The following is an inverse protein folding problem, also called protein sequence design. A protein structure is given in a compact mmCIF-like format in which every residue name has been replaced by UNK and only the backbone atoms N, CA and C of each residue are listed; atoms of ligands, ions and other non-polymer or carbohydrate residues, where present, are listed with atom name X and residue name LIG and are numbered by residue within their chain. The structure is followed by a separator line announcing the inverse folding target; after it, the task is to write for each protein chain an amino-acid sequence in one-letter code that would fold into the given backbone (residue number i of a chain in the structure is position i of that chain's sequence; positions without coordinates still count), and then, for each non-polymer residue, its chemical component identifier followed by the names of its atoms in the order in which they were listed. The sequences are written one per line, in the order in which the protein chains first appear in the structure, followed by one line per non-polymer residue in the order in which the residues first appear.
data_IF_353770653900
#
_entry.id   IF_353770653900
#
_cell.length_a   1.000
_cell.length_b   1.000
_cell.length_c   1.000
_cell.angle_alpha   90.00
_cell.angle_beta   90.00
_cell.angle_gamma   90.00
#
_symmetry.space_group_name_H-M   'P 1'
#
loop_
_entity.id
_entity.type
_entity.pdbx_description
1 polymer ?
#
# COMPACT_ATOMS: atom_id res chain seq x y z
N UNK A 1 13.00 11.58 8.68
CA UNK A 1 13.11 10.91 7.55
C UNK A 1 14.29 11.28 6.84
N UNK A 2 15.13 10.29 5.75
CA UNK A 2 16.19 10.49 4.48
C UNK A 2 15.74 11.21 3.62
N UNK A 3 16.20 12.23 3.05
CA UNK A 3 15.68 12.86 1.64
C UNK A 3 16.63 13.27 0.92
N UNK A 4 16.63 12.24 0.48
CA UNK A 4 17.56 12.60 -1.50
C UNK A 4 17.46 13.57 -2.28
N UNK A 5 16.22 14.06 -2.21
CA UNK A 5 15.79 15.27 -2.67
C UNK A 5 14.80 16.16 -1.47
N UNK A 6 15.90 17.10 -1.02
CA UNK A 6 15.06 17.98 0.03
C UNK A 6 14.21 18.90 -0.39
N UNK A 7 14.35 19.34 -1.45
CA UNK A 7 12.60 20.53 -2.06
C UNK A 7 11.66 19.81 -2.50
N UNK A 8 11.99 18.04 -2.61
CA UNK A 8 10.77 17.23 -3.65
C UNK A 8 10.33 16.39 -2.60
N UNK A 9 9.55 16.15 -1.80
CA UNK A 9 8.93 15.74 -0.70
C UNK A 9 8.93 13.95 -1.27
N UNK A 10 8.08 14.23 -2.21
CA UNK A 10 6.86 12.95 -3.23
C UNK A 10 8.15 11.99 -3.51
N UNK A 11 9.41 12.92 -4.14
CA UNK A 11 10.53 12.23 -4.61
C UNK A 11 11.26 11.19 -3.52
N UNK A 12 11.81 12.07 -2.49
CA UNK A 12 12.21 11.81 -1.00
C UNK A 12 11.43 10.10 -0.78
N UNK A 13 10.09 10.78 -0.59
CA UNK A 13 9.30 9.35 -0.13
C UNK A 13 9.62 8.20 -0.78
N UNK A 14 9.49 8.53 -2.33
CA UNK A 14 9.55 7.63 -3.46
C UNK A 14 10.63 6.68 -3.37
N UNK A 15 12.08 7.46 -3.07
CA UNK A 15 13.31 6.61 -2.97
C UNK A 15 13.67 6.51 -1.83
N UNK A 16 12.91 6.96 -0.49
CA UNK A 16 12.91 5.77 0.57
C UNK A 16 12.05 4.76 0.87
N UNK A 17 10.77 4.80 0.36
CA UNK A 17 9.85 3.88 0.27
C UNK A 17 10.95 2.11 -0.69
N UNK A 18 11.46 2.76 -1.86
CA UNK A 18 12.32 1.90 -2.59
C UNK A 18 13.30 1.05 -1.44
N UNK A 19 14.31 1.93 -1.10
CA UNK A 19 15.25 1.61 -0.08
C UNK A 19 14.93 1.03 1.13
N UNK A 20 13.58 1.27 1.35
CA UNK A 20 13.00 0.20 2.73
C UNK A 20 11.58 -1.01 2.10
N UNK A 21 11.98 -1.18 0.75
CA UNK A 21 11.41 -2.63 0.22
C UNK A 21 12.30 -3.10 -1.15
N UNK A 22 13.44 -3.58 -0.33
CA UNK A 22 14.35 -3.85 -1.46
C UNK A 22 15.10 -3.15 -2.18
N UNK A 23 14.99 -2.06 -2.48
CA UNK A 23 16.18 -1.26 -3.36
C UNK A 23 17.33 -1.54 -2.37
N UNK A 24 18.10 -1.31 -3.39
CA UNK A 24 19.93 -1.03 -3.26
C UNK A 24 20.26 0.31 -3.06
N UNK A 25 20.97 0.87 -2.16
CA UNK A 25 21.49 2.13 -2.30
C UNK A 25 22.86 2.60 -3.42
N UNK A 26 23.17 1.87 -4.08
CA UNK A 26 23.85 2.56 -4.91
C UNK A 26 23.48 2.24 -6.16
N UNK A 27 22.15 1.25 -6.52
CA UNK A 27 21.22 1.25 -7.45
C UNK A 27 20.46 2.37 -7.48
N UNK A 28 19.80 2.79 -6.84
CA UNK A 28 19.22 4.23 -6.23
C UNK A 28 19.40 5.71 -6.36
N UNK A 29 20.75 5.09 -5.60
CA UNK A 29 21.47 6.48 -6.21
C UNK A 29 22.09 7.18 -7.79
N UNK A 30 22.25 5.68 -8.42
CA UNK A 30 22.71 5.73 -10.13
C UNK A 30 21.35 6.47 -10.53
N UNK A 31 20.58 5.88 -10.29
CA UNK A 31 18.67 6.58 -11.14
C UNK A 31 18.91 7.86 -10.23
N UNK A 32 19.29 8.64 -9.30
CA UNK A 32 18.34 9.45 -8.88
C UNK A 32 19.52 10.62 -8.60
N UNK A 33 21.00 10.56 -9.35
CA UNK A 33 22.03 11.51 -9.37
C UNK A 33 21.95 12.10 -10.74
N UNK A 34 21.59 11.49 -11.82
CA UNK A 34 21.22 12.85 -12.62
C UNK A 34 19.87 13.61 -12.57
N UNK A 35 19.19 13.48 -12.01
CA UNK A 35 17.86 13.95 -12.05
C UNK A 35 17.61 14.94 -10.87
N UNK A 36 18.66 15.45 -9.72
CA UNK A 36 18.70 16.18 -8.98
C UNK A 36 18.33 17.47 -9.17
N UNK A 37 19.41 18.17 -10.11
CA UNK A 37 18.50 19.43 -10.66
C UNK A 37 17.03 19.40 -11.24
N UNK A 38 16.47 18.16 -11.48
CA UNK A 38 15.07 17.92 -12.02
C UNK A 38 13.97 18.66 -10.53
N UNK A 39 14.64 17.68 -9.59
CA UNK A 39 13.90 17.72 -8.47
C UNK A 39 13.79 19.40 -7.95
N UNK A 40 14.85 19.94 -7.94
CA UNK A 40 14.26 21.53 -7.57
C UNK A 40 13.53 22.25 -8.15
N UNK A 41 12.74 21.99 -9.69
CA UNK A 41 12.07 22.68 -10.35
C UNK A 41 10.82 22.91 -10.21
N UNK A 42 10.50 22.01 -9.01
CA UNK A 42 9.04 21.87 -8.27
C UNK A 42 8.71 20.40 -8.18
N UNK A 43 7.49 19.86 -7.45
CA UNK A 43 7.40 18.53 -7.64
C UNK A 43 6.73 17.49 -8.39
N UNK A 44 6.50 18.78 -9.52
CA UNK A 44 5.74 18.15 -10.51
C UNK A 44 6.55 18.20 -11.74
N UNK A 45 7.37 19.00 -11.87
CA UNK A 45 8.30 19.57 -12.93
C UNK A 45 9.48 18.66 -13.54
N UNK A 46 9.96 17.32 -12.78
CA UNK A 46 10.87 16.61 -12.97
C UNK A 46 10.33 15.41 -13.10
N UNK A 47 8.68 14.84 -13.14
CA UNK A 47 8.69 13.59 -12.63
C UNK A 47 8.61 12.58 -13.80
N UNK A 48 8.52 12.92 -15.76
CA UNK A 48 9.24 12.65 -16.61
C UNK A 48 10.97 11.95 -16.05
N UNK A 49 11.58 12.65 -16.12
CA UNK A 49 13.09 12.59 -15.93
C UNK A 49 13.18 11.69 -15.13
N UNK A 50 12.54 11.47 -13.72
CA UNK A 50 12.28 10.32 -12.54
C UNK A 50 11.90 8.91 -13.45
N UNK A 51 10.90 9.00 -14.70
CA UNK A 51 10.14 7.80 -14.73
C UNK A 51 11.71 7.66 -15.83
N UNK A 52 12.02 8.27 -16.78
CA UNK A 52 13.16 7.69 -17.55
C UNK A 52 14.72 7.19 -16.65
N UNK A 53 15.01 8.20 -15.94
CA UNK A 53 16.12 7.37 -14.99
C UNK A 53 15.85 6.24 -14.48
N UNK A 54 14.54 5.70 -14.24
CA UNK A 54 14.11 4.51 -13.27
C UNK A 54 13.82 3.46 -14.37
N UNK A 55 13.39 3.56 -15.12
CA UNK A 55 13.35 3.07 -16.33
C UNK A 55 14.71 2.65 -16.69
N UNK A 56 15.57 3.32 -16.98
CA UNK A 56 16.94 3.03 -17.60
C UNK A 56 17.65 1.98 -16.76
N UNK A 57 17.38 2.08 -15.17
CA UNK A 57 17.80 1.05 -14.53
C UNK A 57 16.74 -0.08 -14.40
N UNK A 58 15.49 0.24 -14.69
CA UNK A 58 14.96 -0.89 -14.66
C UNK A 58 15.43 -2.03 -16.16
N UNK A 59 15.84 -1.76 -16.97
CA UNK A 59 16.26 -2.00 -18.18
C UNK A 59 17.51 -2.85 -18.05
N UNK A 60 18.44 -2.02 -17.24
CA UNK A 60 20.00 -2.52 -16.76
C UNK A 60 19.40 -3.84 -15.75
N UNK A 61 18.73 -3.89 -15.10
CA UNK A 61 18.56 -4.89 -14.08
C UNK A 61 17.53 -6.49 -14.78
N UNK A 62 16.86 -6.22 -16.01
CA UNK A 62 16.28 -6.92 -16.86
C UNK A 62 17.42 -7.58 -17.77
N UNK A 63 18.14 -6.70 -18.60
CA UNK A 63 19.03 -7.67 -19.20
C UNK A 63 19.84 -8.43 -18.26
N UNK A 64 20.30 -8.14 -17.21
CA UNK A 64 21.11 -9.18 -16.08
C UNK A 64 20.18 -10.00 -15.83
N UNK A 65 18.90 -9.88 -15.54
CA UNK A 65 18.08 -11.14 -14.66
C UNK A 65 17.92 -11.81 -16.16
N UNK A 66 17.76 -11.65 -17.53
CA UNK A 66 17.71 -12.48 -19.14
C UNK A 66 19.10 -13.17 -18.98
N UNK A 67 20.30 -12.73 -18.61
CA UNK A 67 21.70 -13.42 -18.66
C UNK A 67 21.70 -14.36 -17.95
N UNK A 68 21.54 -14.00 -16.52
CA UNK A 68 21.30 -15.08 -14.76
C UNK A 68 19.88 -16.04 -15.58
N UNK A 69 19.42 -16.07 -16.31
CA UNK A 69 18.30 -17.06 -16.65
C UNK A 69 18.99 -17.67 -17.76
N UNK A 70 19.44 -17.67 -18.80
CA UNK A 70 20.30 -18.17 -20.17
C UNK A 70 21.22 -18.75 -19.35
N UNK A 71 21.75 -18.76 -18.03
CA UNK A 71 23.26 -19.39 -17.41
C UNK A 71 22.23 -20.94 -16.55
N UNK A 72 20.52 -20.39 -16.95
CA UNK A 72 20.46 -21.25 -15.26
C UNK A 72 20.04 -20.93 -14.40
N UNK A 73 20.88 -19.59 -13.87
CA UNK A 73 20.80 -18.86 -12.25
C UNK A 73 19.32 -18.53 -11.71
N UNK A 74 18.32 -19.25 -11.92
CA UNK A 74 16.59 -18.83 -11.77
C UNK A 74 16.51 -17.97 -10.68
N UNK A 75 16.79 -18.20 -9.33
CA UNK A 75 17.30 -17.04 -8.17
C UNK A 75 17.27 -16.06 -8.07
N UNK A 76 18.67 -15.93 -9.10
CA UNK A 76 19.86 -14.80 -9.54
C UNK A 76 18.37 -14.07 -10.24
N UNK A 77 17.97 -14.49 -11.11
CA UNK A 77 17.22 -13.70 -12.56
C UNK A 77 15.70 -13.67 -11.92
N UNK A 78 15.27 -14.04 -10.68
CA UNK A 78 14.03 -13.87 -10.10
C UNK A 78 14.11 -12.69 -9.29
N UNK A 79 15.27 -12.42 -8.79
CA UNK A 79 15.86 -11.42 -7.46
C UNK A 79 15.73 -9.80 -8.55
N UNK A 80 16.56 -10.48 -9.62
CA UNK A 80 16.51 -9.16 -10.00
C UNK A 80 15.56 -8.74 -11.05
N UNK A 81 14.10 -9.76 -11.29
CA UNK A 81 12.82 -9.13 -11.47
C UNK A 81 12.07 -8.52 -10.57
N UNK A 82 12.46 -9.11 -9.25
CA UNK A 82 11.36 -8.34 -8.19
C UNK A 82 12.25 -6.98 -7.96
N UNK A 83 13.45 -6.59 -7.92
CA UNK A 83 14.01 -5.32 -7.84
C UNK A 83 13.57 -4.39 -9.34
N UNK A 84 13.88 -5.25 -10.21
CA UNK A 84 13.39 -4.01 -11.53
C UNK A 84 11.82 -3.65 -11.63
N UNK A 85 10.88 -5.00 -10.76
CA UNK A 85 9.42 -4.50 -10.51
C UNK A 85 9.44 -3.42 -9.73
N UNK A 86 10.00 -3.24 -8.23
CA UNK A 86 10.11 -2.52 -7.53
C UNK A 86 10.39 -1.25 -8.10
N UNK A 87 11.27 -1.04 -8.81
CA UNK A 87 12.20 0.65 -9.02
C UNK A 87 10.71 0.92 -10.01
N UNK A 88 10.51 -0.14 -11.00
CA UNK A 88 9.59 0.90 -12.44
C UNK A 88 7.84 1.16 -11.63
N UNK A 89 7.89 0.16 -10.69
CA UNK A 89 6.47 0.64 -9.88
C UNK A 89 6.73 1.70 -9.12
N UNK A 90 7.36 2.11 -8.46
CA UNK A 90 7.75 3.23 -7.88
C UNK A 90 7.87 4.42 -8.68
N UNK A 91 8.45 4.26 -9.55
CA UNK A 91 8.92 5.11 -11.15
C UNK A 91 7.28 5.39 -11.77
N UNK A 92 6.83 4.58 -11.91
CA UNK A 92 5.03 4.57 -11.98
C UNK A 92 4.11 5.24 -11.63
N UNK A 93 4.62 5.27 -10.16
CA UNK A 93 3.30 5.34 -9.37
C UNK A 93 3.58 7.14 -9.01
N UNK A 94 4.37 8.05 -9.58
CA UNK A 94 4.80 9.54 -9.64
C UNK A 94 4.69 10.31 -10.57
N UNK A 95 4.39 9.15 -11.64
CA UNK A 95 3.75 9.84 -13.10
C UNK A 95 1.96 11.02 -12.69
N UNK A 96 1.40 11.56 -13.63
CA UNK A 96 0.21 12.07 -13.73
C UNK A 96 -0.44 11.08 -14.56
N UNK A 97 -1.76 11.29 -13.93
CA UNK A 97 -2.80 10.39 -14.28
C UNK A 97 -2.81 10.26 -15.96
N UNK A 98 -3.14 11.24 -16.47
CA UNK A 98 -3.15 11.56 -18.02
C UNK A 98 -1.52 11.78 -18.52
N UNK A 99 -0.35 10.98 -18.00
CA UNK A 99 0.37 10.95 -18.69
C UNK A 99 0.12 10.40 -19.71
N UNK A 100 0.99 10.63 -20.47
CA UNK A 100 0.89 9.00 -22.13
C UNK A 100 2.16 7.95 -21.71
N UNK A 101 1.66 6.84 -22.25
CA UNK A 101 2.75 5.86 -22.23
C UNK A 101 1.92 5.33 -20.22
N UNK A 102 1.50 5.92 -19.56
CA UNK A 102 1.22 5.52 -18.04
C UNK A 102 0.73 3.91 -18.11
N UNK A 103 -0.14 3.55 -19.17
CA UNK A 103 -0.10 2.19 -18.80
C UNK A 103 0.30 0.88 -19.57
N UNK A 104 1.11 1.36 -20.43
CA UNK A 104 2.06 0.58 -20.92
C UNK A 104 3.08 0.42 -19.70
N UNK A 105 3.61 1.76 -19.35
CA UNK A 105 4.94 1.09 -17.87
C UNK A 105 4.47 0.41 -16.44
N UNK A 106 2.68 0.56 -16.55
CA UNK A 106 2.04 -0.26 -15.41
C UNK A 106 1.87 -1.54 -16.32
N UNK A 107 1.71 -2.13 -17.24
CA UNK A 107 1.73 -3.25 -17.90
C UNK A 107 2.95 -4.01 -18.04
N UNK A 108 4.01 -3.16 -18.30
CA UNK A 108 5.31 -3.83 -18.07
C UNK A 108 6.06 -3.86 -16.57
N UNK A 109 5.28 -3.44 -15.34
CA UNK A 109 5.34 -3.43 -14.13
C UNK A 109 4.82 -5.01 -13.60
N UNK A 110 3.56 -5.20 -14.12
CA UNK A 110 3.09 -6.40 -14.23
C UNK A 110 3.49 -7.59 -14.89
N UNK A 111 4.17 -7.76 -15.79
CA UNK A 111 4.73 -8.77 -16.71
C UNK A 111 6.09 -9.21 -15.91
N UNK A 112 7.13 -8.01 -15.24
CA UNK A 112 8.03 -8.19 -14.22
C UNK A 112 7.87 -9.16 -12.95
N UNK A 113 6.84 -8.54 -13.06
CA UNK A 113 6.17 -9.31 -11.52
C UNK A 113 5.34 -10.66 -11.33
N UNK A 114 5.20 -11.06 -12.76
CA UNK A 114 5.10 -12.14 -13.26
C UNK A 114 6.02 -13.13 -13.30
N UNK A 115 6.95 -12.72 -13.94
CA UNK A 115 8.35 -13.10 -14.03
C UNK A 115 9.12 -13.52 -12.48
N UNK A 116 9.04 -12.18 -11.86
CA UNK A 116 9.31 -12.41 -10.56
C UNK A 116 8.74 -13.80 -9.73
N UNK A 117 7.30 -14.13 -9.83
CA UNK A 117 6.51 -15.09 -9.00
C UNK A 117 7.39 -16.40 -9.23
N UNK A 118 7.60 -16.84 -11.09
CA UNK A 118 7.83 -18.37 -11.70
C UNK A 118 9.21 -18.43 -11.38
N UNK A 119 9.99 -17.18 -10.65
CA UNK A 119 11.50 -17.18 -10.44
C UNK A 119 11.51 -17.93 -9.12
N UNK A 120 11.55 -16.55 -8.69
CA UNK A 120 11.54 -15.98 -7.13
C UNK A 120 10.44 -16.85 -5.99
N UNK A 121 9.27 -16.67 -6.23
CA UNK A 121 7.93 -16.90 -5.24
C UNK A 121 7.43 -17.86 -6.42
N UNK A 122 7.02 -19.47 -6.43
CA UNK A 122 6.23 -19.88 -7.28
C UNK A 122 5.35 -20.00 -6.25
N UNK A 123 4.97 -20.39 -5.07
CA UNK A 123 4.20 -20.50 -4.11
C UNK A 123 2.63 -19.26 -3.98
N UNK A 124 3.70 -17.77 -4.45
CA UNK A 124 2.66 -16.81 -4.52
C UNK A 124 2.00 -16.32 -6.04
N UNK A 125 1.03 -16.20 -6.31
CA UNK A 125 0.36 -16.09 -7.46
C UNK A 125 -0.72 -15.43 -7.51
N UNK A 126 -0.63 -14.80 -8.59
CA UNK A 126 -2.46 -13.88 -9.25
C UNK A 126 -3.68 -14.38 -9.05
N UNK A 127 -4.31 -13.81 -8.22
CA UNK A 127 -5.79 -14.50 -8.20
C UNK A 127 -6.66 -13.38 -8.87
N UNK A 128 -8.62 -13.87 -8.45
CA UNK A 128 -8.75 -12.50 -9.07
C UNK A 128 -10.18 -12.94 -8.00
N UNK A 129 -10.89 -11.53 -7.36
CA UNK A 129 -12.01 -11.42 -6.29
C UNK A 129 -13.06 -11.30 -7.19
N UNK A 130 -14.05 -12.18 -7.66
CA UNK A 130 -15.74 -11.40 -7.68
C UNK A 130 -15.75 -10.29 -7.19
N UNK A 131 -15.97 -9.12 -7.98
CA UNK A 131 -16.57 -8.14 -7.28
C UNK A 131 -17.65 -7.80 -8.48
N UNK A 132 -18.86 -7.00 -8.31
CA UNK A 132 -19.94 -6.48 -9.09
C UNK A 132 -19.96 -6.47 -10.37
N UNK A 133 -20.01 -7.95 -10.73
CA UNK A 133 -19.96 -8.09 -12.32
C UNK A 133 -18.50 -7.96 -12.67
N UNK A 134 -17.87 -7.54 -12.21
CA UNK A 134 -16.19 -7.68 -12.88
C UNK A 134 -15.06 -8.44 -11.43
N UNK A 135 -13.76 -8.24 -11.28
CA UNK A 135 -13.00 -8.69 -10.19
C UNK A 135 -12.09 -7.81 -10.04
N UNK A 136 -11.55 -8.11 -8.48
CA UNK A 136 -10.43 -7.33 -7.62
C UNK A 136 -9.42 -8.25 -7.84
N UNK A 137 -8.52 -7.69 -8.22
CA UNK A 137 -7.15 -7.58 -8.63
C UNK A 137 -6.22 -8.15 -7.72
N UNK A 138 -5.73 -9.31 -7.50
CA UNK A 138 -5.23 -9.36 -6.08
C UNK A 138 -3.88 -10.18 -5.99
N UNK A 139 -2.80 -10.83 -5.38
CA UNK A 139 -1.82 -11.22 -4.81
C UNK A 139 -2.31 -12.17 -3.67
N UNK A 140 -2.06 -13.74 -3.99
CA UNK A 140 -2.48 -14.35 -2.57
C UNK A 140 -0.61 -15.26 -2.69
N UNK A 141 -0.62 -15.44 -1.10
CA UNK A 141 0.65 -15.80 -0.66
C UNK A 141 0.29 -16.90 0.63
N UNK A 142 0.07 -18.11 0.17
CA UNK A 142 0.12 -19.13 1.18
C UNK A 142 0.62 -20.04 2.24
N UNK A 143 0.25 -19.68 3.41
CA UNK A 143 1.06 -20.26 4.38
C UNK A 143 1.40 -21.28 5.06
N UNK A 144 0.08 -22.49 4.44
CA UNK A 144 -0.17 -23.92 4.35
C UNK A 144 -1.30 -23.98 4.70
N UNK A 145 -2.10 -25.65 5.03
CA UNK A 145 -3.28 -25.88 4.61
C UNK A 145 -4.46 -25.00 6.11
N UNK A 146 -5.50 -24.64 5.53
CA UNK A 146 -6.55 -24.14 6.45
C UNK A 146 -5.23 -23.32 7.27
N UNK A 147 -4.58 -22.34 7.31
CA UNK A 147 -3.89 -21.42 7.76
C UNK A 147 -5.03 -19.82 7.87
N UNK A 148 -4.63 -19.24 8.86
CA UNK A 148 -5.45 -17.45 9.14
C UNK A 148 -4.78 -16.78 8.14
N UNK A 149 -5.45 -15.96 7.82
CA UNK A 149 -5.13 -14.80 6.48
C UNK A 149 -5.55 -13.44 7.25
N UNK A 150 -4.27 -12.41 6.50
CA UNK A 150 -4.30 -10.95 6.47
C UNK A 150 -5.10 -10.79 5.25
N UNK A 151 -5.83 -9.92 4.83
CA UNK A 151 -6.16 -8.80 3.77
C UNK A 151 -5.13 -7.89 4.00
N UNK A 152 -4.61 -7.83 3.24
CA UNK A 152 -3.97 -6.52 2.73
C UNK A 152 -3.84 -5.38 1.77
N UNK A 153 -4.65 -3.86 2.35
CA UNK A 153 -5.09 -2.86 1.56
C UNK A 153 -4.21 -1.94 1.46
N UNK A 154 -3.96 -0.96 0.07
CA UNK A 154 -3.50 0.19 0.07
C UNK A 154 -3.61 1.22 0.19
N UNK A 155 -3.12 2.36 -0.03
CA UNK A 155 -3.66 3.59 -0.01
C UNK A 155 -3.91 4.56 -1.19
N UNK A 156 -4.28 5.77 -1.06
CA UNK A 156 -4.54 6.51 -2.45
C UNK A 156 -3.70 6.11 -3.66
N UNK A 157 -2.42 5.77 -3.29
CA UNK A 157 -1.09 5.75 -4.70
C UNK A 157 -0.46 4.82 -4.93
N UNK A 158 -0.46 3.60 -3.58
CA UNK A 158 0.27 2.42 -3.99
C UNK A 158 -0.51 1.82 -4.49
N UNK A 159 0.15 0.05 -4.88
CA UNK A 159 -0.66 -1.10 -5.54
C UNK A 159 0.11 -1.89 -4.87
N UNK A 160 -0.97 -3.71 -5.44
CA UNK A 160 -0.65 -4.83 -4.99
C UNK A 160 0.79 -5.11 -4.73
N UNK A 161 2.10 -4.69 -5.80
CA UNK A 161 3.01 -4.55 -6.08
C UNK A 161 4.21 -4.11 -5.30
N UNK A 162 3.23 -2.92 -4.84
CA UNK A 162 3.85 -2.11 -3.69
C UNK A 162 4.15 -2.76 -2.40
N UNK A 163 2.45 -3.75 -2.15
CA UNK A 163 2.43 -4.58 -1.44
C UNK A 163 3.54 -5.47 -1.62
N UNK A 164 3.64 -6.72 -2.10
CA UNK A 164 4.54 -7.56 -2.43
C UNK A 164 5.98 -7.08 -2.04
N UNK A 165 6.68 -5.89 -2.15
CA UNK A 165 7.64 -5.30 -2.16
C UNK A 165 8.10 -5.01 -0.86
N UNK A 166 7.39 -4.63 -0.35
CA UNK A 166 7.17 -4.33 1.34
C UNK A 166 7.86 -5.53 2.15
N UNK A 167 7.62 -6.79 1.52
CA UNK A 167 8.23 -8.29 2.38
C UNK A 167 7.12 -8.50 3.88
N UNK A 168 5.86 -7.66 3.75
CA UNK A 168 5.16 -7.82 4.83
C UNK A 168 4.23 -8.99 4.83
N UNK A 169 4.12 -9.23 3.52
CA UNK A 169 3.35 -10.86 3.44
C UNK A 169 3.98 -11.87 3.55
N UNK A 170 5.48 -11.72 3.28
CA UNK A 170 6.87 -12.62 4.07
C UNK A 170 6.95 -12.68 5.45
N UNK A 171 6.63 -11.40 6.63
CA UNK A 171 6.98 -11.86 7.67
C UNK A 171 5.43 -12.58 8.33
N UNK A 172 4.56 -12.24 7.67
CA UNK A 172 2.86 -13.07 8.15
C UNK A 172 3.03 -14.50 8.08
N UNK A 173 3.63 -14.96 6.77
CA UNK A 173 4.03 -16.06 6.03
C UNK A 173 5.13 -17.04 7.10
N UNK A 174 5.93 -16.24 7.41
CA UNK A 174 6.81 -16.75 8.44
C UNK A 174 5.93 -16.80 9.55
N UNK A 175 5.17 -16.75 10.11
CA UNK A 175 4.63 -16.34 10.99
C UNK A 175 3.27 -17.84 10.55
N UNK A 176 3.22 -18.32 9.73
CA UNK A 176 1.97 -19.02 9.24
C UNK A 176 1.36 -18.62 8.87
N UNK A 177 0.91 -17.45 8.51
CA UNK A 177 -0.65 -16.65 8.51
C UNK A 177 -0.29 -16.53 6.97
N UNK A 178 -0.96 -16.74 5.85
CA UNK A 178 -1.15 -16.54 4.82
C UNK A 178 -1.91 -14.68 4.60
N UNK A 179 -1.50 -14.25 3.29
CA UNK A 179 -1.70 -12.69 2.84
C UNK A 179 -2.53 -12.83 1.49
N UNK A 180 -3.56 -11.85 1.43
CA UNK A 180 -4.33 -11.37 0.30
C UNK A 180 -3.98 -10.23 0.25
N UNK A 181 -3.04 -9.56 -1.15
CA UNK A 181 -2.82 -8.07 -1.32
C UNK A 181 -3.14 -8.09 -2.38
N UNK A 182 -4.58 -6.64 -2.10
CA UNK A 182 -5.48 -6.32 -3.27
C UNK A 182 -6.06 -5.39 -3.79
N UNK A 183 -5.23 -4.65 -4.91
CA UNK A 183 -5.70 -3.54 -5.58
C UNK A 183 -7.29 -3.33 -5.43
N UNK A 184 -7.50 -2.82 -4.43
CA UNK A 184 -8.76 -2.12 -4.27
C UNK A 184 -9.69 -1.07 -5.28
N UNK A 185 -11.22 -0.48 -5.41
CA UNK A 185 -11.27 0.46 -6.58
C UNK A 185 -10.66 1.64 -5.56
N UNK A 186 -10.24 2.24 -6.83
CA UNK A 186 -9.12 3.56 -6.18
C UNK A 186 -7.86 3.18 -6.24
N UNK A 187 -7.44 2.07 -7.29
CA UNK A 187 -6.08 1.61 -7.03
C UNK A 187 -5.26 0.45 -8.13
N UNK A 188 -4.55 0.63 -8.36
CA UNK A 188 -3.37 -0.93 -9.12
C UNK A 188 -4.80 -0.98 -10.52
N UNK A 189 -4.84 -2.09 -10.61
CA UNK A 189 -5.74 -3.16 -11.79
C UNK A 189 -6.77 -2.14 -11.80
N UNK A 190 -7.58 -2.40 -10.55
CA UNK A 190 -8.90 -2.11 -10.26
C UNK A 190 -9.07 -0.40 -11.12
N UNK A 191 -8.33 0.35 -10.69
CA UNK A 191 -8.71 1.72 -11.42
C UNK A 191 -8.19 1.59 -12.82
N UNK A 192 -6.55 1.71 -13.00
CA UNK A 192 -6.07 1.68 -14.31
C UNK A 192 -6.16 0.91 -15.23
N UNK A 193 -7.08 -0.26 -15.25
CA UNK A 193 -7.13 -1.35 -15.87
C UNK A 193 -8.29 -1.49 -16.10
N UNK A 194 -9.10 -1.40 -15.07
CA UNK A 194 -10.96 -1.45 -15.04
C UNK A 194 -12.09 -0.46 -14.71
N UNK A 195 -10.91 0.68 -14.54
CA UNK A 195 -11.84 1.32 -13.85
C UNK A 195 -12.75 2.17 -13.18
N UNK A 196 -12.18 0.89 -11.99
CA UNK A 196 -13.22 1.17 -10.57
C UNK A 196 -12.49 2.37 -9.65
N UNK A 197 -13.15 2.98 -9.86
CA UNK A 197 -12.93 4.24 -8.63
C UNK A 197 -13.25 4.12 -7.14
N UNK A 198 -12.39 4.92 -5.90
CA UNK A 198 -12.78 4.58 -4.90
C UNK A 198 -14.17 5.04 -4.40
N UNK A 199 -15.00 4.25 -3.58
CA UNK A 199 -15.60 4.58 -2.79
C UNK A 199 -15.81 4.98 -0.93
N UNK A 200 -16.79 5.55 -0.79
CA UNK A 200 -16.91 5.64 1.00
C UNK A 200 -17.50 4.47 1.74
N UNK A 201 -17.81 3.74 1.31
CA UNK A 201 -18.29 2.25 1.60
C UNK A 201 -17.61 0.67 1.54
N UNK A 202 -16.50 0.97 2.12
CA UNK A 202 -15.61 0.00 1.82
C UNK A 202 -16.13 -1.68 2.21
N UNK A 203 -16.39 -0.98 3.10
CA UNK A 203 -17.31 -2.56 3.31
C UNK A 203 -17.57 -3.58 1.99
N UNK A 204 -18.19 -3.27 0.95
CA UNK A 204 -18.49 -3.70 -0.14
C UNK A 204 -18.08 -4.56 -0.84
N UNK A 205 -16.08 -4.43 -0.85
CA UNK A 205 -15.55 -4.69 -1.74
C UNK A 205 -14.45 -5.73 0.20
N UNK A 206 -14.62 -5.41 1.02
CA UNK A 206 -14.54 -6.25 1.88
C UNK A 206 -15.19 -7.74 2.01
N UNK A 207 -16.56 -7.36 2.01
CA UNK A 207 -17.31 -8.80 2.06
C UNK A 207 -17.07 -9.84 0.55
N UNK A 208 -16.71 -9.07 -0.50
CA UNK A 208 -16.29 -9.81 -1.87
C UNK A 208 -14.54 -10.19 -1.30
N UNK A 209 -14.07 -9.46 -0.73
CA UNK A 209 -12.81 -10.08 -0.69
C UNK A 209 -13.07 -11.40 0.88
N UNK A 210 -13.37 -11.21 1.96
CA UNK A 210 -14.03 -12.69 2.53
C UNK A 210 -14.64 -13.61 1.38
N UNK A 211 -15.90 -13.38 1.07
CA UNK A 211 -16.63 -14.80 0.38
C UNK A 211 -15.78 -15.41 -0.71
N UNK A 212 -14.46 -14.89 -1.28
CA UNK A 212 -13.80 -15.53 -1.76
C UNK A 212 -12.32 -16.24 -1.10
N UNK A 213 -12.25 -15.38 0.12
CA UNK A 213 -11.37 -16.03 1.24
C UNK A 213 -12.10 -17.69 1.82
N UNK A 214 -13.44 -17.65 1.77
CA UNK A 214 -14.28 -18.53 2.19
C UNK A 214 -14.77 -19.27 1.42
N UNK A 215 -14.36 -19.58 0.77
CA UNK A 215 -14.28 -20.27 -0.80
C UNK A 215 -13.08 -21.40 -1.25
N UNK A 216 -11.99 -20.69 -0.22
CA UNK A 216 -10.74 -21.75 -0.37
C UNK A 216 -10.41 -22.89 1.14
N UNK A 217 -10.00 -23.85 0.66
CA UNK A 217 -10.03 -25.03 1.85
C UNK A 217 -8.26 -24.61 2.13
N UNK A 218 -7.79 -23.87 2.13
CA UNK A 218 -6.11 -23.36 2.65
C UNK A 218 -6.61 -22.32 3.36
N UNK A 219 -7.85 -21.90 3.73
CA UNK A 219 -7.74 -21.28 4.79
C UNK A 219 -8.68 -21.27 5.50
N UNK A 220 -8.58 -20.67 7.24
CA UNK A 220 -9.19 -20.69 8.17
C UNK A 220 -10.26 -19.78 8.30
N UNK A 221 -11.53 -20.21 7.77
CA UNK A 221 -12.56 -19.20 7.72
C UNK A 221 -12.90 -18.08 8.93
N UNK A 222 -12.52 -18.66 10.08
CA UNK A 222 -12.48 -18.17 11.54
C UNK A 222 -11.63 -17.16 12.08
N UNK A 223 -10.73 -17.04 11.00
CA UNK A 223 -9.30 -16.49 11.18
C UNK A 223 -8.60 -15.87 9.86
N UNK A 224 -9.98 -14.81 9.55
CA UNK A 224 -9.80 -14.16 8.61
C UNK A 224 -9.06 -12.24 8.98
N UNK A 225 -8.12 -12.00 8.93
CA UNK A 225 -8.12 -10.36 9.52
C UNK A 225 -7.80 -9.73 8.56
N UNK A 226 -7.83 -8.05 8.64
CA UNK A 226 -7.46 -6.95 7.50
C UNK A 226 -6.45 -5.92 7.94
N UNK A 227 -5.81 -5.73 7.38
CA UNK A 227 -4.74 -4.14 7.33
C UNK A 227 -4.53 -3.77 6.15
N UNK A 228 -5.13 -2.34 6.55
CA UNK A 228 -4.94 -1.22 5.46
C UNK A 228 -3.82 0.12 5.77
N UNK A 229 -2.77 0.64 5.10
CA UNK A 229 -1.84 1.46 5.11
C UNK A 229 -1.87 2.66 4.91
N UNK A 230 -1.58 3.59 5.07
CA UNK A 230 -2.23 4.80 4.52
C UNK A 230 -3.41 5.52 4.69
N UNK A 231 -4.47 5.70 3.20
CA UNK A 231 -5.84 5.60 3.24
C UNK A 231 -6.56 4.10 3.43
N UNK A 232 -5.59 3.59 3.45
CA UNK A 232 -6.04 1.90 4.02
C UNK A 232 -6.37 2.10 5.02
N UNK A 233 -5.91 3.32 6.42
CA UNK A 233 -6.43 3.44 7.31
C UNK A 233 -7.73 4.17 7.81
N UNK A 234 -8.45 4.45 6.54
CA UNK A 234 -9.66 4.60 6.86
C UNK A 234 -10.64 3.29 6.29
N UNK A 235 -9.93 2.60 5.19
CA UNK A 235 -10.91 1.62 4.64
C UNK A 235 -10.62 0.62 5.56
N UNK A 236 -9.92 0.30 6.29
CA UNK A 236 -10.22 -1.44 7.14
C UNK A 236 -10.79 -0.91 8.24
N UNK A 237 -10.95 0.08 8.91
CA UNK A 237 -11.60 0.45 9.89
C UNK A 237 -13.11 0.10 10.01
N UNK A 238 -13.27 1.32 8.43
CA UNK A 238 -14.92 1.41 8.16
C UNK A 238 -15.07 0.10 7.52
N UNK A 239 -14.30 -0.48 7.18
CA UNK A 239 -14.64 -2.24 6.83
C UNK A 239 -14.80 -3.15 8.01
N UNK A 240 -14.05 -3.39 8.96
CA UNK A 240 -14.21 -4.13 10.14
C UNK A 240 -15.29 -3.41 11.19
N UNK A 241 -15.69 -2.16 10.68
CA UNK A 241 -17.46 -1.84 11.50
C UNK A 241 -18.43 -2.57 11.01
N UNK A 242 -18.19 -2.69 9.43
CA UNK A 242 -19.83 -3.23 9.19
C UNK A 242 -19.71 -5.06 8.29
N UNK A 243 -18.47 -5.60 8.03
CA UNK A 243 -18.00 -6.76 7.88
C UNK A 243 -17.74 -7.37 8.82
N UNK A 244 -18.66 -7.87 9.77
CA UNK A 244 -18.44 -8.61 11.12
C UNK A 244 -18.00 -10.06 11.01
N UNK A 245 -17.56 -10.33 10.01
CA UNK A 245 -16.70 -11.63 9.56
C UNK A 245 -15.00 -11.23 9.91
N UNK A 246 -14.90 -10.64 10.08
CA UNK A 246 -13.23 -10.21 10.04
C UNK A 246 -12.95 -10.18 11.72
N UNK A 247 -12.12 -10.89 12.21
CA UNK A 247 -11.63 -11.91 13.24
C UNK A 247 -10.62 -10.71 13.49
N UNK A 248 -10.16 -9.17 12.77
CA UNK A 248 -9.42 -8.53 13.69
C UNK A 248 -9.21 -7.12 12.62
N UNK A 249 -8.28 -6.49 12.84
CA UNK A 249 -7.96 -4.95 12.55
C UNK A 249 -6.94 -4.29 12.55
N UNK A 250 -6.43 -3.86 11.33
CA UNK A 250 -5.50 -2.93 11.97
C UNK A 250 -5.23 -1.82 10.65
N UNK A 251 -5.21 -0.51 11.45
CA UNK A 251 -4.97 0.21 10.54
C UNK A 251 -3.33 1.21 10.78
N UNK A 252 -2.89 0.92 10.15
CA UNK A 252 -1.88 1.76 9.54
C UNK A 252 -1.49 2.58 8.93
N UNK A 253 -1.01 3.59 9.28
CA UNK A 253 -1.30 5.29 9.09
C UNK A 253 -2.56 5.29 9.41
N UNK A 254 -3.27 5.68 10.46
CA UNK A 254 -4.69 6.14 11.01
C UNK A 254 -4.87 7.12 10.26
N UNK A 255 -5.63 7.11 8.85
CA UNK A 255 -6.72 7.87 8.41
C UNK A 255 -7.90 8.23 9.14
N UNK A 256 -8.32 8.67 9.88
CA UNK A 256 -9.21 9.08 10.89
C UNK A 256 -10.46 9.80 9.94
N UNK A 257 -10.01 11.00 9.71
CA UNK A 257 -10.90 12.28 8.75
C UNK A 257 -10.00 12.61 7.36
N UNK A 258 -9.99 11.71 6.45
CA UNK A 258 -9.34 11.99 5.63
C UNK A 258 -9.90 13.23 4.39
N UNK A 259 -11.52 13.60 4.38
CA UNK A 259 -12.13 14.48 4.15
C UNK A 259 -10.99 15.87 4.79
N UNK A 260 -11.32 16.61 6.35
CA UNK A 260 -10.74 17.33 6.60
C UNK A 260 -9.20 17.09 6.32
N UNK A 261 -8.28 16.61 5.99
CA UNK A 261 -6.82 16.61 5.03
C UNK A 261 -6.58 17.09 4.10
N UNK A 262 -8.12 16.46 2.85
CA UNK A 262 -7.71 17.60 1.96
C UNK A 262 -8.44 19.42 1.82
N UNK A 263 -9.55 19.46 2.77
CA UNK A 263 -9.40 20.62 3.35
C UNK A 263 -7.82 21.45 3.71
N UNK A 264 -7.32 20.65 4.55
CA UNK A 264 -6.06 21.87 5.10
C UNK A 264 -5.23 21.46 3.77
N UNK A 265 -4.67 20.96 2.84
CA UNK A 265 -4.39 20.92 1.80
C UNK A 265 -4.46 21.87 1.07
N UNK A 266 -5.65 21.91 0.45
CA UNK A 266 -6.12 23.51 -0.32
C UNK A 266 -5.84 24.49 0.38
N UNK A 267 -5.64 24.22 2.10
CA UNK A 267 -4.76 25.67 2.81
C UNK A 267 -3.53 25.87 2.85
N UNK A 268 -2.80 24.41 2.38
CA UNK A 268 -0.83 24.11 1.92
C UNK A 268 -0.91 23.27 3.41
N UNK A 269 -1.64 22.76 4.05
CA UNK A 269 -0.81 21.89 4.65
C UNK A 269 -1.01 20.57 4.91
N UNK A 270 0.42 20.30 5.26
CA UNK A 270 0.68 18.67 5.22
C UNK A 270 1.34 18.74 4.05
N UNK A 271 2.26 17.30 3.96
CA UNK A 271 2.95 16.85 2.70
C UNK A 271 1.76 15.73 1.72
N UNK A 272 1.70 16.63 0.38
CA UNK A 272 1.11 15.30 -0.97
C UNK A 272 2.33 13.91 -0.77
N UNK A 273 1.44 12.89 -0.84
CA UNK A 273 2.64 12.02 -1.68
C UNK A 273 2.33 11.46 -2.89
N UNK A 274 2.10 11.99 -3.83
CA UNK A 274 2.28 11.83 -5.37
C UNK A 274 3.25 13.30 -5.46
N UNK A 275 3.49 14.04 -6.78
CA UNK A 275 3.28 15.31 -7.78
C UNK A 275 1.54 15.25 -8.37
N UNK A 276 1.42 15.91 -9.15
CA UNK A 276 -0.05 15.93 -9.68
C UNK A 276 -1.15 16.09 -8.87
N UNK A 277 -1.03 16.30 -7.35
CA UNK A 277 -1.81 15.54 -6.34
C UNK A 277 -3.42 15.48 -6.55
N UNK A 278 -3.85 16.72 -7.30
CA UNK A 278 -4.97 16.90 -7.51
C UNK A 278 -5.57 16.08 -8.56
N UNK A 279 -5.23 15.99 -8.96
CA UNK A 279 -5.47 15.31 -10.89
C UNK A 279 -5.57 13.95 -10.14
N UNK A 280 -4.39 12.96 -9.84
CA UNK A 280 -4.78 12.04 -9.08
C UNK A 280 -5.86 11.60 -7.98
N UNK A 281 -5.88 12.54 -7.24
CA UNK A 281 -7.25 12.41 -6.55
C UNK A 281 -8.68 12.24 -6.86
N UNK A 282 -8.53 13.30 -7.59
CA UNK A 282 -9.98 13.68 -8.78
C UNK A 282 -9.67 12.18 -9.49
N UNK A 283 -8.97 11.74 -10.09
CA UNK A 283 -9.04 10.04 -10.83
C UNK A 283 -9.24 9.18 -10.11
N UNK A 284 -8.47 8.75 -8.53
CA UNK A 284 -8.62 7.71 -7.99
C UNK A 284 -10.41 7.73 -7.63
N UNK A 285 -10.80 9.03 -7.19
CA UNK A 285 -12.35 9.59 -6.66
C UNK A 285 -13.50 9.14 -7.86
N UNK A 286 -13.14 9.49 -9.15
CA UNK A 286 -13.91 9.10 -10.15
C UNK A 286 -14.67 10.89 -10.74
N UNK A 287 -13.97 11.71 -10.02
CA UNK A 287 -14.76 13.49 -10.19
C UNK A 287 -13.46 13.98 -11.17
N UNK A 288 -14.61 15.10 -11.75
CA UNK A 288 -14.02 16.04 -13.22
C UNK A 288 -13.47 17.51 -12.02
N UNK A 289 -14.24 17.50 -11.35
CA UNK A 289 -14.42 19.03 -10.69
C UNK A 289 -13.65 19.26 -9.07
N UNK A 290 -12.57 19.95 -8.22
CA UNK A 290 -12.27 20.18 -7.39
C UNK A 290 -13.30 20.60 -6.50
N UNK A 291 -13.99 21.43 -6.48
CA UNK A 291 -14.96 21.87 -5.99
C UNK A 291 -16.03 20.70 -5.17
N UNK A 292 -16.50 20.13 -6.86
CA UNK A 292 -17.50 19.06 -6.41
C UNK A 292 -16.67 18.14 -5.12
N UNK A 293 -15.82 17.75 -5.59
CA UNK A 293 -14.92 16.30 -4.89
C UNK A 293 -14.66 16.81 -3.14
N UNK A 294 -14.46 18.45 -2.85
CA UNK A 294 -14.20 18.89 -1.57
C UNK A 294 -15.25 18.70 -0.34
N UNK A 295 -16.53 18.91 -1.70
CA UNK A 295 -17.79 18.57 -1.03
C UNK A 295 -17.98 17.29 -0.54
N UNK A 296 -17.95 16.28 -1.73
CA UNK A 296 -18.35 14.93 -1.47
C UNK A 296 -16.76 14.30 -0.26
N UNK A 297 -15.78 15.01 -0.35
CA UNK A 297 -14.82 14.31 0.81
C UNK A 297 -15.12 14.14 2.03
N UNK A 298 -16.37 15.43 2.56
CA UNK A 298 -16.62 15.73 3.89
C UNK A 298 -16.97 14.14 4.55
N UNK A 299 -17.50 13.23 3.48
CA UNK A 299 -17.88 12.47 3.62
C UNK A 299 -16.88 10.78 4.13
N UNK A 300 -15.71 10.96 3.58
CA UNK A 300 -14.61 10.20 4.18
C UNK A 300 -14.47 10.36 5.66
N UNK A 301 -14.70 9.92 6.52
CA UNK A 301 -14.27 9.61 7.80
C UNK A 301 -14.68 8.84 8.67
N UNK A 302 -14.00 8.53 9.68
CA UNK A 302 -15.03 7.47 10.71
C UNK A 302 -15.48 7.79 11.89
N UNK A 303 -16.23 9.20 11.97
CA UNK A 303 -16.92 9.21 12.82
C UNK A 303 -18.29 8.65 13.13
N UNK A 304 -18.25 8.22 13.87
CA UNK A 304 -19.61 7.07 14.09
C UNK A 304 -19.41 5.93 13.65
N UNK A 305 -17.95 5.76 12.78
CA UNK A 305 -18.08 3.77 12.69
C UNK A 305 -17.00 3.26 13.16
N UNK A 306 -15.99 4.00 13.77
CA UNK A 306 -15.17 3.37 14.81
C UNK A 306 -16.12 2.32 15.94
N UNK A 307 -16.22 3.32 16.19
CA UNK A 307 -17.37 2.98 17.63
C UNK A 307 -18.45 1.45 17.18
N UNK A 308 -18.84 0.74 16.23
CA UNK A 308 -18.78 -0.29 15.75
C UNK A 308 -17.94 -1.35 15.83
N UNK A 309 -16.90 -0.81 15.50
CA UNK A 309 -15.71 -2.30 15.26
C UNK A 309 -15.81 -2.96 16.49
N UNK A 310 -16.03 -4.39 16.45
CA UNK A 310 -16.67 -5.22 17.33
C UNK A 310 -15.44 -6.25 17.78
N UNK A 311 -13.95 -5.89 17.25
CA UNK A 311 -12.72 -7.24 17.10
C UNK A 311 -11.78 -6.53 17.70
N UNK A 312 -10.87 -7.15 17.94
CA UNK A 312 -9.37 -6.67 18.24
C UNK A 312 -9.17 -5.47 17.13
N UNK A 313 -8.53 -4.44 18.03
CA UNK A 313 -8.24 -3.55 16.69
C UNK A 313 -6.91 -2.71 17.03
N UNK A 314 -5.68 -2.75 16.36
CA UNK A 314 -4.21 -2.32 16.51
C UNK A 314 -4.39 -0.88 15.27
N UNK A 315 -3.86 0.24 16.32
CA UNK A 315 -3.33 1.72 15.28
C UNK A 315 -2.03 1.38 16.00
N UNK A 316 -1.63 1.25 14.28
CA UNK A 316 0.06 1.97 14.38
C UNK A 316 0.37 3.27 13.35
N UNK A 317 1.11 4.06 14.08
CA UNK A 317 1.56 5.63 13.42
C UNK A 317 2.64 5.98 13.78
N UNK A 318 2.88 7.18 13.22
CA UNK A 318 4.21 7.40 13.17
C UNK A 318 3.83 8.91 14.06
N UNK A 319 4.82 9.86 14.97
CA UNK A 319 4.39 10.69 15.64
C UNK A 319 5.24 11.85 14.63
N UNK A 320 6.10 11.24 13.73
CA UNK A 320 6.32 12.85 12.60
C UNK A 320 5.43 12.36 11.47
N UNK A 321 4.35 12.22 11.43
CA UNK A 321 3.44 11.62 10.30
C UNK A 321 3.41 13.25 9.38
N UNK A 322 3.88 13.46 8.13
CA UNK A 322 3.71 14.87 7.90
C UNK A 322 2.59 14.83 6.95
N UNK A 323 2.15 13.66 6.52
CA UNK A 323 0.88 13.56 5.41
C UNK A 323 -0.64 13.55 6.33
N UNK A 324 -0.56 12.88 7.51
CA UNK A 324 -1.35 12.54 8.44
C UNK A 324 -1.45 12.61 9.80
N UNK A 325 -2.43 13.41 10.52
CA UNK A 325 -2.00 14.00 11.79
C UNK A 325 -2.20 12.98 12.71
N UNK A 326 -1.15 12.95 13.93
CA UNK A 326 -1.10 11.73 15.02
C UNK A 326 -2.59 12.15 15.46
N UNK A 327 -3.09 13.14 15.82
CA UNK A 327 -4.55 13.03 16.63
C UNK A 327 -5.53 12.40 16.02
N UNK A 328 -5.51 11.83 14.52
CA UNK A 328 -6.43 11.07 13.82
C UNK A 328 -6.26 9.67 14.69
N UNK A 329 -5.03 8.86 15.03
CA UNK A 329 -4.18 7.94 15.74
C UNK A 329 -5.71 7.71 16.79
N UNK A 330 -4.95 8.79 18.10
CA UNK A 330 -6.08 8.92 19.12
C UNK A 330 -7.38 9.10 19.25
N UNK A 331 -7.89 9.61 17.61
CA UNK A 331 -8.85 9.93 17.82
C UNK A 331 -9.69 8.49 17.37
N UNK A 332 -9.10 7.45 16.63
CA UNK A 332 -9.33 5.72 16.29
C UNK A 332 -9.64 5.46 17.68
N UNK A 333 -8.69 5.75 18.14
CA UNK A 333 -8.04 5.04 19.61
C UNK A 333 -9.15 5.19 20.59
N UNK A 334 -9.79 6.40 20.61
CA UNK A 334 -10.54 6.97 21.31
C UNK A 334 -12.31 6.56 21.36
N UNK A 335 -12.47 6.79 20.35
CA UNK A 335 -13.97 6.08 19.38
C UNK A 335 -13.86 4.69 19.21
N UNK A 336 -13.16 3.75 19.54
CA UNK A 336 -13.09 2.46 19.60
C UNK A 336 -13.58 1.50 20.72
N UNK A 337 -14.81 2.11 21.58
CA UNK A 337 -15.72 1.75 22.37
C UNK A 337 -16.24 0.51 22.76
N UNK A 338 -16.46 -0.08 21.68
CA UNK A 338 -17.11 -1.28 21.20
C UNK A 338 -15.96 -2.42 20.93
N UNK A 339 -14.87 -2.33 20.46
CA UNK A 339 -13.50 -3.40 20.53
C UNK A 339 -12.83 -4.18 21.68
N UNK A 340 -13.09 -5.54 21.35
CA UNK A 340 -12.48 -5.85 22.66
C UNK A 340 -11.39 -5.68 23.28
N UNK A 341 -10.42 -5.44 22.28
CA UNK A 341 -8.81 -5.48 22.93
C UNK A 341 -8.32 -4.34 21.81
N UNK A 342 -8.89 -2.83 21.86
CA UNK A 342 -7.97 -1.21 21.47
C UNK A 342 -6.66 -1.47 21.91
N UNK A 343 -5.60 -1.25 20.89
CA UNK A 343 -4.47 -0.96 21.33
C UNK A 343 -3.54 0.33 20.14
N UNK A 344 -3.30 1.37 20.64
CA UNK A 344 -2.21 2.09 20.10
C UNK A 344 -1.00 2.07 20.06
N UNK A 345 -0.19 1.88 18.80
CA UNK A 345 1.41 1.91 18.95
C UNK A 345 1.39 3.05 18.12
N UNK A 346 2.21 4.49 18.61
CA UNK A 346 3.01 5.05 18.03
C UNK A 346 4.64 5.20 17.85
N UNK A 347 4.93 5.43 16.94
CA UNK A 347 6.38 5.21 16.46
C UNK A 347 7.27 6.62 16.93
N UNK A 348 7.93 6.84 17.64
CA UNK A 348 8.69 7.71 17.66
C UNK A 348 10.08 8.21 16.48
N UNK A 349 10.64 9.33 16.83
CA UNK A 349 11.73 9.58 16.25
C UNK A 349 12.84 8.93 16.60
N UNK A 350 12.78 8.75 17.75
CA UNK A 350 14.01 7.95 18.48
C UNK A 350 14.01 6.72 18.30
N UNK A 351 13.21 5.72 18.03
CA UNK A 351 12.98 4.18 17.85
C UNK A 351 13.17 4.27 16.00
N UNK A 352 13.02 5.43 15.19
CA UNK A 352 12.75 5.13 13.88
C UNK A 352 11.07 4.63 13.29
N UNK A 353 11.14 4.88 12.22
CA UNK A 353 9.65 4.56 11.83
C UNK A 353 8.26 5.71 12.09
N UNK A 354 9.04 6.47 12.15
CA UNK A 354 8.25 7.74 12.90
C UNK A 354 7.55 8.98 11.99
N UNK A 355 7.74 8.02 10.51
CA UNK A 355 6.85 9.06 9.60
C UNK A 355 5.64 7.82 8.45
N UNK A 356 5.55 8.67 7.78
CA UNK A 356 4.28 8.20 7.09
C UNK A 356 4.62 6.79 7.04
N UNK A 357 3.07 6.05 7.74
CA UNK A 357 3.38 4.52 7.75
C UNK A 357 4.84 3.54 8.12
N UNK A 358 5.51 5.21 8.58
CA UNK A 358 6.64 4.31 9.18
C UNK A 358 7.51 3.58 7.46
N UNK A 359 7.77 4.53 6.62
CA UNK A 359 8.34 4.32 5.52
C UNK A 359 9.96 4.27 5.86
N UNK A 360 9.99 5.36 6.60
CA UNK A 360 11.62 5.51 7.39
C UNK A 360 12.26 4.76 8.03
N UNK A 361 11.81 3.26 8.75
CA UNK A 361 12.20 2.09 8.63
C UNK A 361 10.72 1.00 9.14
N UNK A 362 10.15 0.16 7.97
CA UNK A 362 9.35 0.02 7.56
C UNK A 362 8.98 -1.26 7.87
N UNK A 363 10.21 -1.75 7.94
CA UNK A 363 10.29 -3.31 8.28
C UNK A 363 10.20 -3.45 10.32
N UNK A 364 10.64 -2.38 10.73
CA UNK A 364 10.17 -2.30 12.43
C UNK A 364 8.95 -2.33 12.49
N UNK A 365 7.40 -1.34 12.21
CA UNK A 365 6.04 -1.15 12.21
C UNK A 365 5.65 -2.94 11.27
N UNK A 366 6.52 -3.53 10.67
CA UNK A 366 6.20 -4.60 9.68
C UNK A 366 5.86 -5.67 10.93
N UNK A 367 7.27 -5.95 11.79
CA UNK A 367 7.63 -7.01 12.20
C UNK A 367 6.66 -6.60 13.85
N UNK A 368 6.39 -5.89 13.70
CA UNK A 368 5.39 -5.03 15.33
C UNK A 368 3.71 -5.69 14.68
N UNK A 369 3.56 -5.57 13.59
CA UNK A 369 2.09 -5.60 13.29
C UNK A 369 2.12 -7.31 13.12
N UNK A 370 2.79 -8.15 12.30
CA UNK A 370 2.83 -9.23 12.26
C UNK A 370 3.06 -10.06 13.45
N UNK A 371 3.45 -9.70 14.63
CA UNK A 371 3.92 -10.36 15.99
C UNK A 371 2.53 -10.07 16.50
N UNK A 372 1.68 -9.08 16.29
CA UNK A 372 0.45 -8.84 17.18
C UNK A 372 -0.90 -9.88 16.43
N UNK A 373 -0.78 -9.65 15.08
CA UNK A 373 -1.37 -10.28 14.46
C UNK A 373 -1.76 -11.58 14.89
N UNK A 374 -0.31 -12.28 15.21
CA UNK A 374 0.07 -13.94 15.01
C UNK A 374 -0.46 -13.94 16.57
N UNK A 375 0.04 -13.24 17.85
CA UNK A 375 -0.59 -13.34 18.87
C UNK A 375 -1.98 -12.96 18.77
N UNK A 376 -2.97 -12.43 18.22
CA UNK A 376 -4.00 -12.21 18.61
C UNK A 376 -5.10 -13.93 18.02
N UNK A 377 -4.46 -14.03 16.65
CA UNK A 377 -4.98 -15.23 16.42
C UNK A 377 -4.53 -16.59 16.64
N UNK A 378 -3.45 -16.76 17.85
CA UNK A 378 -3.48 -17.79 18.64
C UNK A 378 -4.24 -17.62 19.82
N UNK A 379 -4.59 -16.18 20.37
CA UNK A 379 -5.84 -16.50 21.64
C UNK A 379 -7.06 -16.52 21.13
N UNK A 380 -7.25 -16.83 20.16
CA UNK A 380 -8.51 -16.96 19.39
C UNK A 380 -8.53 -18.77 19.30
N UNK A 381 -7.49 -19.32 19.47
CA UNK A 381 -8.10 -20.99 19.33
C UNK A 381 -8.69 -21.85 20.09
#
# INVERSE_FOLDING_TARGET
MFEYFPENYPWSLGVVATLNSGGLIDEVDRACRPIREAATRGEDAGTPDFLRAWTALTDQLVGQAEEAEKEGHRRTAGQLYARATNYLAQAERLQSASAEGRLDSYRRVLELQQKAFDLKDPGLGRVEIPYEGTTLPAYFSAAGENAPVMIMWNGLDSTKEHMYASGHWAELAARGISCLMVDCPGSGEALRVQGLTARVDTEAWASACVDYLETRDDVDRTRIGLVGWSLGGYYAPRAAAFEKRLALVVAWGANHDWGAVQRRRLEREGERPVPHYWEHVLWVWGHEHLDEFISFADRIHLDGVVGEITVPFLICHGERDRQIPLDYAHRSYEQAVHSPDRKLRVFTAAEGASEHIGLDHLGHVSTFIADWVSDVFASTR
#
